data_IF_574543825906
#
_entry.id   IF_574543825906
#
_cell.length_a   1.000
_cell.length_b   1.000
_cell.length_c   1.000
_cell.angle_alpha   90.00
_cell.angle_beta   90.00
_cell.angle_gamma   90.00
#
_symmetry.space_group_name_H-M   'P 1'
#
loop_
_entity.id
_entity.type
_entity.pdbx_description
1 polymer ?
#
# COMPACT_ATOMS: atom_id res chain seq x y z
N UNK A 1 -14.19 -33.72 30.85
CA UNK A 1 -14.19 -32.04 31.82
C UNK A 1 -13.17 -31.11 31.35
N UNK A 2 -13.13 -30.85 29.97
CA UNK A 2 -13.19 -29.73 29.51
C UNK A 2 -13.73 -28.80 28.67
N UNK A 3 -15.27 -29.06 28.39
CA UNK A 3 -16.20 -28.04 28.04
C UNK A 3 -16.83 -26.92 28.73
N UNK A 4 -16.49 -27.16 30.13
CA UNK A 4 -17.44 -25.76 31.33
C UNK A 4 -15.84 -24.79 31.12
N UNK A 5 -15.26 -25.51 31.46
CA UNK A 5 -13.94 -23.90 31.36
C UNK A 5 -14.02 -22.84 29.87
N UNK A 6 -14.60 -23.47 28.64
CA UNK A 6 -14.23 -22.55 27.51
C UNK A 6 -15.72 -21.38 27.80
N UNK A 7 -16.74 -22.39 28.02
CA UNK A 7 -17.88 -21.30 28.38
C UNK A 7 -17.62 -20.11 29.30
N UNK A 8 -17.42 -20.80 30.29
CA UNK A 8 -17.43 -19.47 31.90
C UNK A 8 -16.17 -18.65 31.36
N UNK A 9 -15.43 -18.96 30.69
CA UNK A 9 -14.67 -17.68 30.34
C UNK A 9 -15.09 -17.07 29.09
N UNK A 10 -15.71 -17.20 28.09
CA UNK A 10 -16.58 -16.17 27.35
C UNK A 10 -17.26 -15.58 28.20
N UNK A 11 -18.56 -16.10 29.30
CA UNK A 11 -19.05 -15.46 29.65
C UNK A 11 -18.37 -13.98 30.30
N UNK A 12 -17.22 -14.24 31.10
CA UNK A 12 -16.81 -13.43 31.70
C UNK A 12 -15.90 -12.48 31.42
N UNK A 13 -15.60 -12.48 29.57
CA UNK A 13 -15.62 -11.68 28.93
C UNK A 13 -16.38 -10.64 27.73
N UNK A 14 -17.79 -11.34 27.98
CA UNK A 14 -19.22 -10.97 27.48
C UNK A 14 -19.38 -9.81 28.61
N UNK A 15 -19.03 -9.81 30.50
CA UNK A 15 -19.35 -8.98 31.51
C UNK A 15 -19.26 -7.79 31.05
N UNK A 16 -17.70 -7.91 30.83
CA UNK A 16 -16.65 -7.04 30.89
C UNK A 16 -17.00 -5.72 30.03
N UNK A 17 -17.29 -6.24 28.66
CA UNK A 17 -17.50 -5.61 27.40
C UNK A 17 -18.91 -4.33 27.71
N UNK A 18 -19.78 -4.74 28.74
CA UNK A 18 -21.19 -3.97 28.60
C UNK A 18 -21.05 -2.65 29.77
N UNK A 19 -19.75 -2.75 30.68
CA UNK A 19 -19.63 -1.86 31.65
C UNK A 19 -18.84 -0.72 31.32
N UNK A 20 -18.17 -1.26 29.64
CA UNK A 20 -17.71 0.35 29.43
C UNK A 20 -18.18 1.22 28.48
N UNK A 21 -19.61 1.17 28.28
CA UNK A 21 -20.71 1.76 27.07
C UNK A 21 -21.35 3.19 28.12
N UNK A 22 -21.19 3.01 29.32
CA UNK A 22 -21.85 3.90 30.16
C UNK A 22 -21.43 5.24 30.82
N UNK A 23 -20.37 5.48 30.15
CA UNK A 23 -19.43 7.17 30.40
C UNK A 23 -18.77 7.65 29.89
N UNK A 24 -19.82 8.18 28.33
CA UNK A 24 -19.52 9.53 28.02
C UNK A 24 -20.94 10.07 27.28
N UNK A 25 -21.23 10.61 28.60
CA UNK A 25 -22.63 11.87 27.90
C UNK A 25 -22.34 13.02 28.66
N UNK A 26 -22.06 14.54 28.35
CA UNK A 26 -22.57 15.16 29.03
C UNK A 26 -21.16 15.75 30.07
N UNK A 27 -20.35 17.16 29.58
CA UNK A 27 -20.36 18.35 29.78
C UNK A 27 -19.79 19.25 29.12
N UNK A 28 -20.35 20.33 28.89
CA UNK A 28 -20.05 21.49 28.75
C UNK A 28 -19.78 22.26 29.39
N UNK A 29 -18.12 23.00 29.92
CA UNK A 29 -18.25 24.55 29.79
C UNK A 29 -16.75 24.73 30.89
N UNK A 30 -16.21 25.82 30.16
CA UNK A 30 -15.32 26.72 30.94
C UNK A 30 -14.05 26.88 31.08
N UNK A 31 -13.12 27.58 30.61
CA UNK A 31 -11.81 28.20 31.09
C UNK A 31 -10.33 27.41 31.02
N UNK A 32 -9.32 27.91 30.34
CA UNK A 32 -8.26 28.59 30.49
C UNK A 32 -7.25 27.59 30.77
N UNK A 33 -5.72 27.57 30.04
CA UNK A 33 -4.42 27.54 30.28
C UNK A 33 -4.14 25.89 30.26
N UNK A 34 -3.09 26.04 29.31
CA UNK A 34 -1.42 25.18 29.06
C UNK A 34 -1.65 23.59 29.31
N UNK A 35 -1.34 23.24 27.78
CA UNK A 35 -0.44 22.09 27.79
C UNK A 35 -0.24 20.82 28.75
N UNK A 36 -0.69 19.73 28.03
CA UNK A 36 0.40 18.71 28.65
C UNK A 36 0.14 17.10 27.86
N UNK A 37 1.07 17.03 26.75
CA UNK A 37 1.24 15.77 26.27
C UNK A 37 0.99 14.32 27.22
N UNK A 38 0.12 14.12 26.71
CA UNK A 38 -0.52 12.49 27.26
C UNK A 38 -1.24 12.13 26.01
N UNK A 39 -0.44 11.46 24.75
CA UNK A 39 -0.48 10.22 24.40
C UNK A 39 -0.62 9.23 25.36
N UNK A 40 -1.50 8.46 25.57
CA UNK A 40 -1.58 7.57 26.48
C UNK A 40 -1.29 6.46 26.58
N UNK A 41 0.02 5.81 27.09
CA UNK A 41 1.03 4.55 26.83
C UNK A 41 0.23 3.33 26.87
N UNK A 42 -1.31 3.48 26.74
CA UNK A 42 -2.23 2.46 26.81
C UNK A 42 -2.53 2.26 25.66
N UNK A 43 -2.27 3.48 24.71
CA UNK A 43 -2.83 2.33 23.06
C UNK A 43 -1.31 2.40 22.39
N UNK A 44 -0.32 2.26 22.93
CA UNK A 44 0.67 2.12 22.24
C UNK A 44 1.29 0.24 22.71
N UNK A 45 0.72 -0.03 24.00
CA UNK A 45 0.53 -0.83 24.37
C UNK A 45 -0.25 -2.38 24.01
N UNK A 46 -1.79 -1.29 23.62
CA UNK A 46 -2.99 -2.11 22.75
C UNK A 46 -2.37 -3.28 21.39
N UNK A 47 -1.31 -2.07 20.63
CA UNK A 47 -1.06 -2.27 19.49
C UNK A 47 0.29 -3.43 19.89
N UNK A 48 1.08 -3.29 20.88
CA UNK A 48 2.42 -4.53 21.42
C UNK A 48 1.43 -5.53 21.82
N UNK A 49 0.14 -5.62 22.55
CA UNK A 49 -0.50 -6.73 22.78
C UNK A 49 -1.41 -7.90 22.28
N UNK A 50 -1.45 -7.00 20.74
CA UNK A 50 -2.39 -8.12 19.83
C UNK A 50 -1.50 -8.69 19.45
N UNK A 51 -0.33 -8.71 19.42
CA UNK A 51 0.80 -9.17 19.01
C UNK A 51 1.56 -10.50 19.47
N UNK A 52 1.12 -10.74 20.85
CA UNK A 52 1.85 -12.03 21.62
C UNK A 52 0.67 -12.69 21.96
N UNK A 53 -0.66 -12.75 21.61
CA UNK A 53 -1.42 -13.94 22.30
C UNK A 53 -1.68 -14.67 20.87
N UNK A 54 -1.19 -15.22 20.47
CA UNK A 54 -1.70 -16.75 20.14
C UNK A 54 0.25 -17.44 19.23
N UNK A 55 0.09 -18.18 19.70
CA UNK A 55 1.30 -19.27 19.52
C UNK A 55 2.26 -19.34 18.47
N UNK A 56 3.67 -18.71 18.51
CA UNK A 56 4.67 -18.40 17.66
C UNK A 56 5.03 -17.28 16.76
N UNK A 57 5.67 -16.59 16.76
CA UNK A 57 6.35 -15.23 15.87
C UNK A 57 5.57 -15.31 14.44
N UNK A 58 4.52 -14.22 14.68
CA UNK A 58 3.44 -14.70 13.52
C UNK A 58 4.33 -13.30 12.91
N UNK A 59 4.55 -12.97 11.69
CA UNK A 59 5.45 -11.48 10.75
C UNK A 59 4.19 -10.81 11.29
N UNK A 60 4.07 -10.07 11.30
CA UNK A 60 2.96 -8.75 11.08
C UNK A 60 3.14 -8.07 9.86
N UNK A 61 3.48 -8.85 9.41
CA UNK A 61 3.52 -8.47 7.45
C UNK A 61 3.03 -10.09 6.65
N UNK A 62 1.72 -10.51 7.64
CA UNK A 62 1.96 -12.01 7.00
C UNK A 62 0.44 -11.66 6.19
N UNK A 63 0.12 -10.88 6.72
CA UNK A 63 -1.49 -10.69 6.00
C UNK A 63 -1.14 -9.78 4.23
N UNK A 64 -0.11 -9.22 3.71
CA UNK A 64 0.15 -8.90 2.64
C UNK A 64 0.43 -10.07 2.14
N UNK A 65 0.99 -11.29 2.53
CA UNK A 65 0.96 -12.39 1.59
C UNK A 65 -0.62 -12.52 0.79
N UNK A 66 -1.73 -12.27 1.37
CA UNK A 66 -2.99 -12.41 0.90
C UNK A 66 -3.58 -11.85 -0.43
N UNK A 67 -2.31 -10.64 -0.80
CA UNK A 67 -2.46 -9.30 -1.78
C UNK A 67 -3.32 -10.70 -2.73
N UNK A 68 -4.01 -10.71 -3.66
CA UNK A 68 -4.62 -11.02 -4.96
C UNK A 68 -4.13 -10.12 -6.05
N UNK A 69 -3.31 -10.97 -7.33
CA UNK A 69 -3.09 -10.54 -8.71
C UNK A 69 -3.90 -11.43 -9.40
N UNK A 70 -4.25 -10.51 -10.27
CA UNK A 70 -4.70 -11.64 -11.07
C UNK A 70 -3.51 -12.27 -12.37
N UNK A 71 -4.22 -13.51 -12.11
CA UNK A 71 -3.18 -14.55 -12.82
C UNK A 71 -2.99 -14.00 -14.89
N UNK A 72 -2.34 -14.37 -15.39
CA UNK A 72 -2.69 -14.26 -17.00
C UNK A 72 -1.86 -12.83 -17.77
N UNK A 73 -2.45 -13.03 -19.17
CA UNK A 73 -1.82 -11.80 -20.11
C UNK A 73 -2.47 -10.70 -19.22
N UNK A 74 -4.05 -10.66 -19.26
CA UNK A 74 -4.55 -9.26 -18.74
C UNK A 74 -5.38 -9.65 -17.24
N UNK A 75 -5.49 -8.57 -16.38
CA UNK A 75 -5.17 -6.91 -17.03
C UNK A 75 -3.43 -7.03 -17.40
N UNK A 76 -2.76 -6.43 -18.10
CA UNK A 76 -1.44 -5.70 -17.82
C UNK A 76 -0.90 -5.62 -16.38
N UNK A 77 0.24 -5.72 -15.74
CA UNK A 77 0.71 -5.55 -14.56
C UNK A 77 1.65 -4.23 -14.51
N UNK A 78 1.33 -2.95 -13.98
CA UNK A 78 1.73 -2.17 -14.54
C UNK A 78 2.47 -1.59 -13.15
N UNK A 79 3.78 -1.00 -13.37
CA UNK A 79 4.81 -0.69 -12.24
C UNK A 79 5.10 0.80 -12.65
N UNK A 80 5.58 1.89 -11.33
CA UNK A 80 5.53 2.92 -11.74
C UNK A 80 6.93 3.61 -10.76
N UNK A 81 7.77 4.70 -11.53
CA UNK A 81 8.77 4.98 -10.00
C UNK A 81 9.11 6.57 -11.03
N UNK A 82 9.56 7.42 -10.18
CA UNK A 82 10.35 8.84 -10.70
C UNK A 82 9.56 10.11 -11.58
N UNK A 83 8.21 9.67 -11.27
CA UNK A 83 7.22 10.67 -12.15
C UNK A 83 7.82 12.20 -11.80
N UNK A 84 8.18 12.42 -10.08
CA UNK A 84 8.40 13.82 -10.04
C UNK A 84 7.45 14.65 -9.86
N UNK A 85 6.25 14.19 -9.34
CA UNK A 85 4.87 14.94 -8.93
C UNK A 85 4.47 13.77 -8.06
N UNK A 86 3.80 15.08 -7.02
CA UNK A 86 2.68 14.82 -5.84
C UNK A 86 1.56 13.54 -7.10
N UNK A 87 0.95 13.77 -7.62
CA UNK A 87 -0.11 12.59 -7.87
C UNK A 87 0.56 11.65 -8.55
N UNK A 88 1.48 10.81 -8.23
CA UNK A 88 2.07 10.15 -9.09
C UNK A 88 1.09 8.98 -9.58
N UNK A 89 0.49 7.96 -8.28
CA UNK A 89 0.20 6.85 -8.49
C UNK A 89 -1.23 7.14 -9.58
N UNK A 90 -1.85 8.13 -9.30
CA UNK A 90 -3.11 8.32 -10.42
C UNK A 90 -2.84 8.56 -12.17
N UNK A 91 -1.62 9.42 -12.20
CA UNK A 91 -1.20 9.45 -13.38
C UNK A 91 -0.55 8.04 -13.88
N UNK A 92 0.11 6.74 -13.20
CA UNK A 92 0.14 5.78 -13.16
C UNK A 92 -1.23 4.75 -13.46
N UNK A 93 -2.00 5.38 -12.77
CA UNK A 93 -3.30 4.31 -13.36
C UNK A 93 -4.49 4.74 -14.03
N UNK A 94 -3.80 6.20 -15.25
CA UNK A 94 -4.67 6.60 -16.03
C UNK A 94 -4.02 5.83 -17.15
N UNK A 95 -2.63 5.56 -17.13
CA UNK A 95 -1.34 4.81 -18.57
C UNK A 95 -2.21 3.19 -18.47
N UNK A 96 -1.78 2.97 -17.05
CA UNK A 96 -2.70 1.68 -16.87
C UNK A 96 -3.77 1.09 -17.54
N UNK A 97 -4.54 2.20 -17.24
CA UNK A 97 -6.18 2.06 -17.58
C UNK A 97 -6.24 2.21 -19.46
N UNK A 98 -5.19 3.13 -19.90
CA UNK A 98 -4.96 3.71 -20.97
C UNK A 98 -4.89 2.21 -22.08
N UNK A 99 -3.98 1.23 -21.48
CA UNK A 99 -3.24 0.07 -21.67
C UNK A 99 -3.78 -1.74 -21.26
N UNK A 100 -5.47 -0.97 -20.64
CA UNK A 100 -6.05 -2.53 -20.39
C UNK A 100 -5.09 -2.84 -19.44
N UNK A 101 -4.81 -2.53 -18.34
CA UNK A 101 -3.64 -2.79 -17.44
C UNK A 101 -4.31 -2.38 -15.54
N UNK A 102 -3.23 -2.33 -14.62
CA UNK A 102 -3.39 -1.96 -13.86
C UNK A 102 -2.18 -1.65 -13.00
N UNK A 103 -2.08 -1.01 -11.77
CA UNK A 103 -1.26 -0.30 -11.04
C UNK A 103 -1.76 -1.47 -9.37
N UNK A 104 -0.27 -1.60 -8.80
CA UNK A 104 -0.50 -2.29 -6.81
C UNK A 104 -1.53 -1.24 -6.80
N UNK A 105 -2.44 0.16 -6.79
CA UNK A 105 -2.79 1.02 -5.96
C UNK A 105 -4.24 0.52 -6.36
N UNK A 106 -4.44 0.43 -7.88
CA UNK A 106 -5.46 0.11 -8.37
C UNK A 106 -6.46 -1.07 -8.14
N UNK A 107 -5.37 -2.12 -7.73
CA UNK A 107 -5.92 -3.74 -7.66
C UNK A 107 -6.32 -3.80 -5.33
N UNK A 108 -5.38 -2.97 -5.26
CA UNK A 108 -5.87 -2.51 -3.68
C UNK A 108 -7.39 -2.24 -3.53
N UNK A 109 -8.28 -1.40 -4.76
CA UNK A 109 -9.13 -0.89 -4.75
C UNK A 109 -10.53 -2.23 -4.85
N UNK A 110 -9.51 -3.32 -4.96
CA UNK A 110 -10.73 -4.47 -6.12
C UNK A 110 -11.30 -5.03 -4.18
N UNK A 111 -12.22 -5.58 -3.93
CA UNK A 111 -13.33 -6.36 -3.06
C UNK A 111 -12.32 -7.64 -2.65
N UNK A 112 -11.35 -8.77 -3.37
CA UNK A 112 -10.41 -9.10 -2.99
C UNK A 112 -9.30 -9.27 -2.19
N UNK A 113 -8.73 -7.47 -2.13
CA UNK A 113 -8.03 -7.16 -1.37
C UNK A 113 -8.15 -6.16 -0.30
N UNK A 114 -9.47 -6.36 0.06
CA UNK A 114 -10.34 -5.42 1.08
C UNK A 114 -9.91 -5.69 2.83
N UNK A 115 -9.03 -7.02 2.70
CA UNK A 115 -8.71 -7.40 3.87
C UNK A 115 -6.76 -6.99 4.29
N UNK A 116 -6.60 -6.58 2.97
CA UNK A 116 -5.59 -6.22 2.54
C UNK A 116 -5.11 -4.81 3.22
N UNK A 117 -6.14 -3.87 2.15
CA UNK A 117 -6.16 -2.54 2.22
C UNK A 117 -6.51 -2.04 3.37
N UNK A 118 -7.27 -2.66 3.74
CA UNK A 118 -8.32 -2.58 5.72
C UNK A 118 -6.88 -1.96 6.70
N UNK A 119 -5.55 -3.04 6.17
CA UNK A 119 -4.54 -3.32 7.09
C UNK A 119 -2.83 -2.18 6.93
N UNK A 120 -3.16 -1.79 5.63
CA UNK A 120 -2.40 -0.67 4.88
C UNK A 120 -2.05 0.27 5.78
N UNK A 121 -1.09 1.16 5.97
CA UNK A 121 -0.53 2.49 6.35
C UNK A 121 -0.99 3.62 4.73
N UNK A 122 -1.44 4.59 5.71
CA UNK A 122 -0.81 5.92 4.04
C UNK A 122 0.12 5.95 4.16
N UNK A 123 0.82 6.01 2.99
CA UNK A 123 2.01 6.56 2.05
C UNK A 123 2.35 7.69 3.05
N UNK A 124 3.77 7.66 3.95
CA UNK A 124 4.19 8.94 4.35
C UNK A 124 4.26 10.37 3.59
N UNK A 125 4.44 11.57 4.53
CA UNK A 125 4.62 12.63 3.75
C UNK A 125 6.32 12.60 3.13
N UNK A 126 6.43 13.56 2.31
CA UNK A 126 7.72 13.29 1.64
C UNK A 126 8.61 13.85 3.05
N UNK A 127 9.66 13.09 3.13
CA UNK A 127 10.97 13.21 4.61
C UNK A 127 10.79 13.47 5.45
N UNK A 128 9.40 12.55 5.94
CA UNK A 128 8.81 12.08 7.19
C UNK A 128 9.67 11.14 7.45
N UNK A 129 10.66 11.28 8.48
CA UNK A 129 11.63 9.74 8.85
C UNK A 129 11.26 9.11 10.31
N UNK A 130 10.28 9.48 11.25
CA UNK A 130 9.78 9.22 12.15
C UNK A 130 9.22 7.40 12.16
N UNK A 131 9.86 6.72 13.08
CA UNK A 131 9.47 5.18 12.90
C UNK A 131 8.74 4.49 12.48
N UNK A 132 7.35 5.36 13.04
CA UNK A 132 5.92 5.23 12.10
C UNK A 132 5.90 5.08 11.00
N UNK A 133 6.47 6.08 10.67
CA UNK A 133 6.92 6.78 8.77
C UNK A 133 7.74 5.29 8.24
N UNK A 134 8.61 5.15 8.62
CA UNK A 134 9.53 3.96 8.14
C UNK A 134 9.18 2.67 8.18
N UNK A 135 8.56 2.39 9.49
CA UNK A 135 7.27 1.01 9.45
C UNK A 135 7.04 0.92 8.47
N UNK A 136 6.04 1.78 7.68
CA UNK A 136 4.87 2.30 7.18
C UNK A 136 5.69 2.34 5.48
N UNK A 137 6.90 2.90 5.42
CA UNK A 137 7.18 2.60 4.04
C UNK A 137 7.96 1.48 4.07
N UNK A 138 7.98 0.81 5.19
CA UNK A 138 8.45 -0.79 4.85
C UNK A 138 7.17 -1.80 4.66
N UNK A 139 6.16 -1.65 5.06
CA UNK A 139 4.67 -2.52 4.72
C UNK A 139 4.82 -2.19 2.95
N UNK A 140 5.02 -0.82 2.59
CA UNK A 140 4.78 -0.95 1.23
C UNK A 140 5.76 -1.63 0.56
N UNK A 141 7.23 -1.22 0.79
CA UNK A 141 7.84 -1.65 -0.19
C UNK A 141 7.65 -2.96 -0.08
N UNK A 142 7.36 -3.98 0.90
CA UNK A 142 7.17 -5.44 1.51
C UNK A 142 5.79 -5.53 0.08
N UNK A 143 4.49 -4.84 0.62
CA UNK A 143 3.47 -5.13 -0.67
C UNK A 143 3.85 -5.25 -1.93
N UNK A 144 5.09 -3.80 -2.13
CA UNK A 144 5.28 -4.23 -3.27
C UNK A 144 6.31 -5.12 -3.84
N UNK A 145 6.37 -5.69 -3.35
CA UNK A 145 7.85 -6.98 -3.66
C UNK A 145 6.51 -8.43 -3.52
N UNK A 146 5.44 -8.46 -2.83
CA UNK A 146 4.08 -9.33 -3.08
C UNK A 146 3.65 -8.69 -4.38
N UNK A 147 3.71 -8.06 -4.73
CA UNK A 147 2.96 -7.93 -6.03
C UNK A 147 3.75 -7.87 -7.43
N UNK A 148 4.56 -7.99 -7.38
CA UNK A 148 5.82 -8.31 -8.17
C UNK A 148 6.37 -9.77 -7.82
N UNK A 149 5.88 -10.48 -6.94
CA UNK A 149 6.51 -11.95 -7.02
C UNK A 149 4.90 -12.52 -7.53
N UNK A 150 3.58 -11.80 -6.92
CA UNK A 150 2.77 -12.50 -7.85
C UNK A 150 2.23 -12.44 -8.90
N UNK A 151 2.75 -11.37 -9.77
CA UNK A 151 2.66 -10.69 -11.01
C UNK A 151 2.89 -12.34 -12.09
N UNK A 152 2.01 -12.28 -12.64
CA UNK A 152 1.85 -13.66 -14.08
C UNK A 152 1.45 -12.66 -15.36
N UNK A 153 2.30 -13.17 -16.41
CA UNK A 153 1.92 -12.22 -17.78
C UNK A 153 2.90 -10.81 -17.93
N UNK A 154 2.43 -9.76 -18.71
CA UNK A 154 2.87 -8.74 -18.96
C UNK A 154 3.47 -7.97 -17.61
N UNK A 155 4.45 -7.30 -17.44
CA UNK A 155 5.18 -6.40 -16.14
C UNK A 155 5.47 -5.55 -16.70
N UNK A 156 5.03 -4.20 -16.78
CA UNK A 156 5.44 -3.07 -17.62
C UNK A 156 6.00 -2.00 -16.82
N UNK A 157 7.29 -1.37 -16.76
CA UNK A 157 7.42 -0.33 -15.67
C UNK A 157 7.11 0.59 -16.39
N UNK A 158 6.82 2.03 -15.71
CA UNK A 158 6.57 3.07 -16.37
C UNK A 158 7.43 4.37 -15.70
N UNK A 159 8.61 4.28 -16.19
CA UNK A 159 9.99 5.18 -15.61
C UNK A 159 10.03 6.59 -16.06
N UNK A 160 9.73 7.70 -15.37
CA UNK A 160 10.50 9.27 -15.15
C UNK A 160 11.98 9.32 -15.46
N UNK A 161 12.68 10.71 -16.08
CA UNK A 161 13.73 10.57 -15.94
C UNK A 161 14.69 10.44 -14.43
N UNK A 162 13.86 10.26 -13.61
CA UNK A 162 14.94 10.48 -12.34
C UNK A 162 14.13 9.71 -11.18
N UNK A 163 14.86 8.00 -11.56
CA UNK A 163 13.93 7.10 -10.97
C UNK A 163 15.71 6.82 -9.92
N UNK A 164 15.04 7.23 -8.05
CA UNK A 164 15.93 7.19 -7.37
C UNK A 164 16.64 5.81 -7.31
N UNK A 165 18.06 5.67 -6.81
CA UNK A 165 18.29 4.26 -6.48
C UNK A 165 17.84 3.96 -5.58
N UNK A 166 17.22 4.45 -4.75
CA UNK A 166 16.33 3.66 -3.64
C UNK A 166 14.92 3.71 -3.51
N UNK A 167 14.50 3.72 -4.78
CA UNK A 167 13.29 3.69 -5.29
C UNK A 167 12.63 2.43 -5.02
N UNK A 168 10.98 2.15 -4.67
CA UNK A 168 11.07 0.55 -4.30
C UNK A 168 10.76 -0.30 -5.97
N UNK A 169 10.76 0.26 -7.21
CA UNK A 169 10.75 -0.21 -8.31
C UNK A 169 12.51 -0.89 -8.25
N UNK A 170 13.40 -0.30 -8.14
CA UNK A 170 15.17 -0.39 -8.18
C UNK A 170 14.99 -1.39 -6.99
N UNK A 171 14.78 -1.17 -6.02
CA UNK A 171 15.00 -1.80 -4.76
C UNK A 171 14.47 -3.29 -4.58
N UNK A 172 13.22 -3.20 -4.88
CA UNK A 172 12.42 -4.23 -4.57
C UNK A 172 11.79 -5.06 -5.39
N UNK A 173 10.91 -4.43 -6.13
CA UNK A 173 9.91 -4.91 -7.22
C UNK A 173 10.82 -5.23 -8.35
N UNK A 174 11.67 -4.59 -9.35
CA UNK A 174 12.41 -5.19 -10.17
C UNK A 174 12.84 -6.71 -9.85
N UNK A 175 13.60 -6.82 -8.87
CA UNK A 175 14.22 -7.64 -8.28
C UNK A 175 13.49 -9.06 -8.00
N UNK A 176 12.02 -8.62 -7.29
CA UNK A 176 11.42 -10.14 -7.37
C UNK A 176 10.75 -10.14 -8.33
N UNK A 177 10.84 -9.57 -9.66
CA UNK A 177 10.43 -9.90 -10.97
C UNK A 177 11.03 -10.92 -11.36
N UNK A 178 12.47 -10.24 -11.47
CA UNK A 178 13.90 -11.09 -11.98
C UNK A 178 13.79 -12.47 -11.02
N UNK A 179 13.67 -12.21 -9.57
CA UNK A 179 13.88 -14.25 -8.95
C UNK A 179 12.39 -14.58 -9.60
N UNK A 180 11.24 -13.91 -9.49
CA UNK A 180 9.66 -14.71 -10.06
C UNK A 180 10.41 -15.24 -11.62
N UNK A 181 10.89 -14.70 -12.66
CA UNK A 181 11.17 -15.48 -14.07
C UNK A 181 12.02 -16.70 -13.81
N UNK A 182 13.52 -16.25 -12.77
CA UNK A 182 14.31 -17.25 -12.62
C UNK A 182 13.94 -18.45 -11.81
N UNK A 183 12.21 -18.57 -11.17
CA UNK A 183 11.51 -19.58 -10.44
C UNK A 183 11.08 -20.94 -11.93
N UNK A 184 10.97 -19.75 -12.83
CA UNK A 184 10.11 -20.33 -14.34
C UNK A 184 8.94 -20.04 -14.31
N UNK A 185 8.78 -18.60 -13.22
CA UNK A 185 7.23 -18.26 -13.41
C UNK A 185 6.94 -17.48 -14.46
N UNK A 186 5.74 -17.41 -15.95
CA UNK A 186 5.07 -16.78 -16.82
C UNK A 186 5.85 -15.38 -16.52
N UNK A 187 6.74 -14.59 -16.79
CA UNK A 187 6.41 -13.14 -16.46
C UNK A 187 7.53 -12.73 -17.47
N UNK A 188 6.90 -11.26 -17.81
CA UNK A 188 7.64 -10.53 -18.87
C UNK A 188 7.57 -9.27 -19.26
N UNK A 189 8.35 -8.00 -20.02
CA UNK A 189 7.97 -7.10 -20.54
C UNK A 189 9.04 -5.78 -19.46
N UNK A 190 9.22 -6.40 -17.95
CA UNK A 190 9.88 -5.22 -17.28
C UNK A 190 11.77 -5.01 -17.52
N UNK A 191 11.58 -5.78 -17.97
CA UNK A 191 13.29 -5.52 -18.52
C UNK A 191 13.40 -3.95 -19.49
N UNK A 192 12.03 -3.42 -20.20
CA UNK A 192 12.31 -2.85 -21.74
C UNK A 192 10.67 -1.51 -20.47
N UNK A 193 11.27 -0.89 -19.64
CA UNK A 193 10.57 0.30 -19.18
C UNK A 193 10.05 1.17 -20.54
N UNK A 194 8.64 1.52 -20.33
CA UNK A 194 8.12 2.32 -20.82
C UNK A 194 8.55 4.01 -20.09
N UNK A 195 8.84 5.05 -21.52
CA UNK A 195 9.19 6.32 -20.61
C UNK A 195 8.10 6.81 -20.30
N UNK A 196 7.90 7.85 -19.59
CA UNK A 196 6.75 8.55 -18.89
C UNK A 196 6.44 9.84 -19.94
N UNK A 197 7.30 10.31 -20.25
CA UNK A 197 7.26 11.65 -21.28
C UNK A 197 6.53 10.94 -22.52
N UNK A 198 7.34 9.84 -22.87
CA UNK A 198 6.73 8.92 -24.05
C UNK A 198 5.18 8.37 -24.09
N UNK A 199 5.38 7.66 -23.58
CA UNK A 199 3.90 7.13 -22.85
C UNK A 199 3.12 8.15 -23.16
N UNK A 200 2.75 9.48 -22.12
CA UNK A 200 1.88 10.34 -21.72
C UNK A 200 1.68 11.20 -22.80
N UNK A 201 2.95 11.82 -23.09
CA UNK A 201 3.10 12.92 -23.61
C UNK A 201 2.42 12.92 -24.93
N UNK A 202 2.82 11.75 -25.79
CA UNK A 202 3.23 11.31 -26.93
C UNK A 202 2.25 10.29 -27.54
N UNK A 203 2.17 9.45 -26.93
CA UNK A 203 1.18 7.99 -27.08
C UNK A 203 -0.18 8.09 -27.11
N UNK A 204 -0.46 8.84 -25.59
CA UNK A 204 -1.57 9.20 -25.22
C UNK A 204 -1.93 10.94 -25.16
N UNK A 205 -0.83 11.59 -26.18
CA UNK A 205 -1.37 12.99 -27.03
C UNK A 205 -2.73 13.40 -26.92
N UNK A 206 -3.44 12.83 -27.17
CA UNK A 206 -4.91 12.51 -28.14
C UNK A 206 -5.95 11.88 -26.72
N UNK A 207 -5.31 11.75 -26.13
CA UNK A 207 -6.10 10.69 -24.92
C UNK A 207 -6.64 12.13 -24.00
N UNK A 208 -7.86 11.84 -23.53
CA UNK A 208 -8.77 13.11 -22.59
C UNK A 208 -8.53 12.68 -21.63
N UNK A 209 -7.53 13.41 -21.08
CA UNK A 209 -6.79 12.94 -19.78
C UNK A 209 -7.85 13.51 -18.29
N UNK A 210 -8.03 13.06 -16.89
CA UNK A 210 -8.56 13.60 -16.23
C UNK A 210 -8.05 14.38 -15.29
N UNK A 211 -6.64 14.66 -15.62
CA UNK A 211 -5.68 15.38 -15.07
C UNK A 211 -4.72 16.64 -16.11
N UNK A 212 -5.15 17.28 -16.52
CA UNK A 212 -4.99 18.28 -17.17
C UNK A 212 -4.11 19.13 -16.99
N UNK A 213 -3.91 19.07 -15.62
CA UNK A 213 -2.61 20.49 -15.17
C UNK A 213 -1.41 19.70 -15.04
N UNK A 214 -1.32 18.25 -15.02
CA UNK A 214 -0.49 17.44 -14.29
C UNK A 214 0.09 16.73 -15.93
N UNK A 215 -0.78 16.57 -16.58
CA UNK A 215 0.17 16.44 -17.85
C UNK A 215 0.44 17.60 -18.96
N UNK A 216 -0.06 18.68 -18.85
CA UNK A 216 0.93 19.56 -18.90
C UNK A 216 2.40 20.15 -18.28
N UNK A 217 2.40 19.91 -16.55
CA UNK A 217 3.30 20.16 -16.20
C UNK A 217 4.62 18.60 -16.46
N UNK A 218 4.39 17.41 -16.74
CA UNK A 218 4.92 16.51 -17.19
C UNK A 218 5.30 16.74 -19.03
N UNK A 219 4.57 17.60 -19.56
CA UNK A 219 4.74 17.36 -21.42
C UNK A 219 5.51 18.29 -21.44
N UNK A 220 5.59 19.44 -20.81
CA UNK A 220 6.04 20.75 -20.86
C UNK A 220 8.25 20.95 -19.96
N UNK A 221 8.15 20.06 -19.23
CA UNK A 221 9.14 19.87 -18.69
C UNK A 221 10.59 19.78 -19.86
N UNK A 222 10.25 18.88 -20.70
CA UNK A 222 11.35 18.37 -21.66
C UNK A 222 11.58 19.62 -23.10
N UNK A 223 10.80 20.73 -22.93
CA UNK A 223 11.72 21.94 -23.59
C UNK A 223 12.42 22.64 -23.45
#
# INVERSE_FOLDING_TARGET
>A
MASIFITLLILLLLENFTTSLHIIQTNEDKHGFQSANYGSVTEQRAFQLLSISLTGRSNPNAFLEQLYVPPGERPIKFFWSGFGIAASAEVAAEIASYHNGVTLEMILEWPENAAVKKHMCTWPARGDVSPTAEACKEQWRRLSEVYAEKTRGPAIPILGEQVAPTSVWLTHEKNALHKSQQKGNYVYGFQKPMDLYEVYCIKMAKHKTSYPELKEKICTKQT
#
